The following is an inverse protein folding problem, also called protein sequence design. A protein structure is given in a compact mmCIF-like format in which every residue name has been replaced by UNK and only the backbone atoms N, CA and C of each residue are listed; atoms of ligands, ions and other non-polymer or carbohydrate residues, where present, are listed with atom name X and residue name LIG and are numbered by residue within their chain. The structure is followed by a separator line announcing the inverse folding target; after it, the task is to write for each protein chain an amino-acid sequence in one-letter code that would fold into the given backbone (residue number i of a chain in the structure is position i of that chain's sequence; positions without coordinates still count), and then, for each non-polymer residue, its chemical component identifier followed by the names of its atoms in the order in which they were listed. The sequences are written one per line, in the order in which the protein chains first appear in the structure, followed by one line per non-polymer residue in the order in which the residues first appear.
data_IF_894161628818
#
_entry.id   IF_894161628818
#
_cell.length_a   1.000
_cell.length_b   1.000
_cell.length_c   1.000
_cell.angle_alpha   90.00
_cell.angle_beta   90.00
_cell.angle_gamma   90.00
#
_symmetry.space_group_name_H-M   'P 1'
#
loop_
_entity.id
_entity.type
_entity.pdbx_description
1 polymer ?
#
# COMPACT_ATOMS: atom_id res chain seq x y z
N UNK A 1 19.03 3.13 -34.97
CA UNK A 1 17.78 3.96 -34.57
C UNK A 1 17.58 3.20 -33.69
N UNK A 2 16.57 1.87 -33.49
CA UNK A 2 16.05 0.89 -32.51
C UNK A 2 16.90 0.76 -31.81
N UNK A 3 18.16 0.61 -31.17
CA UNK A 3 18.82 0.52 -29.99
C UNK A 3 19.21 1.45 -29.06
N UNK A 4 19.34 2.55 -30.00
CA UNK A 4 19.12 3.73 -28.55
C UNK A 4 17.49 4.05 -28.21
N UNK A 5 16.54 3.54 -28.94
CA UNK A 5 15.54 4.25 -28.26
C UNK A 5 15.30 2.73 -27.34
N UNK A 6 15.44 1.57 -27.33
CA UNK A 6 15.83 0.73 -26.21
C UNK A 6 16.06 0.96 -25.26
N UNK A 7 17.64 1.24 -25.12
CA UNK A 7 18.49 1.68 -24.33
C UNK A 7 17.90 2.95 -23.22
N UNK A 8 17.08 3.66 -24.02
CA UNK A 8 16.61 4.85 -23.04
C UNK A 8 15.21 4.49 -22.60
N UNK A 9 14.71 3.82 -23.10
CA UNK A 9 13.65 3.17 -22.41
C UNK A 9 13.67 2.51 -21.33
N UNK A 10 14.79 1.42 -20.96
CA UNK A 10 15.74 0.64 -20.18
C UNK A 10 15.96 1.84 -18.87
N UNK A 11 16.47 2.93 -19.55
CA UNK A 11 17.06 3.73 -18.18
C UNK A 11 15.55 4.60 -17.71
N UNK A 12 14.62 4.88 -18.63
CA UNK A 12 13.57 5.55 -17.84
C UNK A 12 12.44 4.27 -17.29
N UNK A 13 12.20 3.15 -17.29
CA UNK A 13 12.21 1.97 -16.66
C UNK A 13 12.77 2.07 -15.19
N UNK A 14 14.12 2.08 -15.18
CA UNK A 14 15.46 1.73 -13.99
C UNK A 14 15.07 3.17 -13.23
N UNK A 15 15.22 4.40 -13.63
CA UNK A 15 15.39 5.31 -12.82
C UNK A 15 13.58 5.78 -12.06
N UNK A 16 12.57 5.39 -13.46
CA UNK A 16 11.18 5.26 -12.87
C UNK A 16 11.57 4.48 -11.31
N UNK A 17 11.29 3.63 -11.12
CA UNK A 17 11.55 2.31 -9.91
C UNK A 17 12.52 2.73 -9.01
N UNK A 18 13.61 3.13 -9.34
CA UNK A 18 14.64 3.17 -8.61
C UNK A 18 14.18 4.85 -7.48
N UNK A 19 13.50 5.52 -8.34
CA UNK A 19 13.19 6.79 -7.58
C UNK A 19 12.26 6.57 -6.47
N UNK A 20 11.05 5.84 -7.15
CA UNK A 20 9.98 5.37 -6.28
C UNK A 20 10.47 4.76 -4.93
N UNK A 21 11.55 3.63 -5.11
CA UNK A 21 11.98 3.18 -4.29
C UNK A 21 12.53 3.93 -3.33
N UNK A 22 13.61 4.82 -3.20
CA UNK A 22 14.23 6.05 -2.71
C UNK A 22 13.34 7.08 -2.26
N UNK A 23 11.63 7.01 -2.78
CA UNK A 23 10.97 7.96 -1.58
C UNK A 23 10.29 6.64 -0.90
N UNK A 24 10.17 5.74 -0.86
CA UNK A 24 9.93 4.75 0.28
C UNK A 24 10.99 4.30 1.01
N UNK A 25 12.48 4.44 1.39
CA UNK A 25 13.05 4.57 1.90
C UNK A 25 13.33 6.00 2.85
N UNK A 26 12.68 7.18 2.51
CA UNK A 26 12.54 8.13 2.38
C UNK A 26 11.72 8.28 3.90
N UNK A 27 10.84 7.53 2.99
CA UNK A 27 9.09 8.21 4.09
C UNK A 27 9.28 7.07 5.41
N UNK A 28 10.71 5.48 5.16
CA UNK A 28 10.19 4.47 6.39
C UNK A 28 11.56 5.14 7.00
N UNK A 29 12.62 5.85 7.04
CA UNK A 29 13.50 6.61 7.19
C UNK A 29 12.86 7.86 8.72
N UNK A 30 11.61 8.59 7.84
CA UNK A 30 11.38 9.52 8.54
C UNK A 30 10.39 9.02 9.52
N UNK A 31 9.43 7.77 9.27
CA UNK A 31 8.71 7.57 10.09
C UNK A 31 9.00 6.58 11.39
N UNK A 32 10.39 6.06 10.90
CA UNK A 32 10.96 5.31 11.47
C UNK A 32 11.61 6.70 13.13
N UNK A 33 12.08 7.53 12.84
CA UNK A 33 12.79 8.27 13.50
C UNK A 33 11.16 8.75 14.79
N UNK A 34 9.69 9.08 13.98
CA UNK A 34 8.96 9.56 14.90
C UNK A 34 8.41 8.61 15.68
N UNK A 35 8.53 7.05 15.02
CA UNK A 35 7.75 6.05 15.74
C UNK A 35 8.71 5.90 17.46
N UNK A 36 9.69 5.92 16.85
CA UNK A 36 10.95 6.07 18.04
C UNK A 36 10.56 6.39 18.80
N UNK A 37 10.77 8.15 18.89
CA UNK A 37 10.53 9.15 19.95
C UNK A 37 8.93 8.65 20.48
N UNK A 38 7.89 8.48 19.88
CA UNK A 38 6.67 8.09 20.85
C UNK A 38 6.91 6.50 21.54
N UNK A 39 8.38 5.47 20.99
CA UNK A 39 8.30 4.63 22.00
C UNK A 39 8.70 4.68 23.30
N UNK A 40 9.96 5.46 23.05
CA UNK A 40 10.75 6.13 24.10
C UNK A 40 10.27 6.93 25.05
N UNK A 41 9.18 7.82 24.71
CA UNK A 41 8.29 8.75 25.34
C UNK A 41 7.27 7.91 26.18
N UNK A 42 6.77 6.54 25.43
CA UNK A 42 5.70 5.97 26.71
C UNK A 42 6.48 4.99 27.53
N UNK A 43 7.71 4.22 27.21
CA UNK A 43 8.29 3.52 28.28
C UNK A 43 8.37 3.20 29.14
N UNK A 44 8.51 4.44 29.96
CA UNK A 44 8.53 4.76 31.29
C UNK A 44 7.14 4.20 31.97
N UNK A 45 6.21 4.24 31.31
CA UNK A 45 4.47 4.10 32.02
C UNK A 45 4.56 2.64 31.98
N UNK A 46 5.50 2.00 31.44
CA UNK A 46 5.58 0.49 31.31
C UNK A 46 5.84 0.09 32.58
N UNK A 47 6.44 0.68 33.56
CA UNK A 47 7.16 0.61 34.79
C UNK A 47 5.97 0.63 35.99
N UNK A 48 6.18 -0.92 36.88
CA UNK A 48 5.12 -1.33 37.84
C UNK A 48 3.59 -1.54 37.71
N UNK A 49 3.25 -2.36 36.68
CA UNK A 49 1.92 -2.65 36.67
C UNK A 49 1.06 -2.02 35.15
N UNK A 50 1.25 -1.67 34.26
CA UNK A 50 0.80 -1.12 33.45
C UNK A 50 -0.50 -1.49 33.23
N UNK A 51 -1.99 0.00 32.78
CA UNK A 51 -2.77 -0.09 32.74
C UNK A 51 -2.82 -1.00 30.98
N UNK A 52 -3.79 -1.14 30.67
CA UNK A 52 -4.13 -2.80 29.32
C UNK A 52 -4.15 -1.53 28.36
N UNK A 53 -4.79 -0.38 28.22
CA UNK A 53 -4.38 0.31 27.08
C UNK A 53 -3.35 0.83 26.72
N UNK A 54 -2.06 1.19 27.83
CA UNK A 54 -1.12 1.17 27.48
C UNK A 54 -0.23 0.15 26.88
N UNK A 55 -0.23 -1.02 27.21
CA UNK A 55 0.52 -2.13 26.75
C UNK A 55 -0.40 -2.29 25.21
N UNK A 56 -1.80 -1.78 24.96
CA UNK A 56 -2.11 -1.88 23.33
C UNK A 56 -1.26 -1.09 22.46
N UNK A 57 -1.43 0.40 23.21
CA UNK A 57 -0.44 1.60 22.74
C UNK A 57 0.55 0.79 22.34
N UNK A 58 1.40 0.62 22.76
CA UNK A 58 3.18 0.55 22.69
C UNK A 58 2.81 -0.76 21.70
N UNK A 59 2.41 -1.26 22.10
CA UNK A 59 2.61 -2.99 20.85
C UNK A 59 1.85 -2.34 19.49
N UNK A 60 1.13 -1.76 19.14
CA UNK A 60 0.27 -1.32 18.30
C UNK A 60 1.78 -0.35 17.55
N UNK A 61 2.76 0.75 18.53
CA UNK A 61 3.66 1.55 17.88
C UNK A 61 4.59 0.25 17.34
N UNK A 62 4.95 -0.51 18.27
CA UNK A 62 5.71 -1.36 17.56
C UNK A 62 5.45 -2.50 16.47
N UNK A 63 4.50 -2.75 16.25
CA UNK A 63 3.84 -3.28 15.22
C UNK A 63 3.91 -2.33 13.78
N UNK A 64 3.41 -0.99 14.08
CA UNK A 64 3.60 0.13 12.89
C UNK A 64 5.42 0.13 12.33
N UNK A 65 5.87 0.35 13.80
CA UNK A 65 7.74 0.16 13.69
C UNK A 65 7.80 -0.65 12.55
N UNK A 66 7.84 -2.08 13.21
CA UNK A 66 8.16 -3.26 12.19
C UNK A 66 7.73 -3.15 10.82
N UNK A 67 6.62 -2.85 10.84
CA UNK A 67 5.69 -3.14 9.54
C UNK A 67 6.59 -2.35 8.43
N UNK A 68 6.71 -0.93 8.98
CA UNK A 68 7.69 -0.13 7.93
C UNK A 68 9.22 -0.51 8.17
N UNK A 69 9.49 -0.92 8.75
CA UNK A 69 11.21 -1.57 8.84
C UNK A 69 10.88 -2.86 7.68
N UNK A 70 10.35 -3.40 7.80
CA UNK A 70 9.98 -4.65 6.60
C UNK A 70 9.63 -3.86 5.26
N UNK A 71 8.61 -2.78 5.56
CA UNK A 71 8.30 -2.64 3.86
C UNK A 71 9.64 -1.62 3.87
N UNK A 72 10.75 -0.87 4.24
CA UNK A 72 11.95 -0.07 3.92
C UNK A 72 13.36 -1.60 3.65
N UNK A 73 13.11 -2.60 3.96
CA UNK A 73 13.50 -4.02 3.71
C UNK A 73 13.48 -4.05 2.17
N UNK A 74 12.24 -4.49 2.10
CA UNK A 74 11.52 -4.94 1.03
C UNK A 74 12.16 -3.77 0.07
N UNK A 75 12.34 -2.69 0.34
CA UNK A 75 12.62 -1.64 -0.70
C UNK A 75 14.10 -1.74 -1.00
N UNK A 76 14.72 -1.85 -0.23
CA UNK A 76 16.06 -2.17 -0.36
C UNK A 76 16.40 -3.55 -1.40
N UNK A 77 15.50 -4.81 -1.12
CA UNK A 77 15.88 -5.57 -2.11
C UNK A 77 15.49 -5.28 -3.34
N UNK A 78 14.07 -4.64 -3.84
CA UNK A 78 13.56 -4.05 -4.89
C UNK A 78 14.68 -3.43 -5.47
N UNK A 79 15.67 -2.33 -5.18
CA UNK A 79 16.62 -1.50 -5.87
C UNK A 79 17.39 -2.51 -6.07
N UNK A 80 17.69 -3.61 -5.22
CA UNK A 80 19.21 -4.54 -5.58
C UNK A 80 18.59 -5.33 -6.63
N UNK A 81 17.18 -5.53 -6.79
CA UNK A 81 16.85 -6.61 -7.93
C UNK A 81 16.84 -5.50 -9.20
N UNK A 82 16.47 -4.13 -9.40
CA UNK A 82 16.25 -3.31 -10.47
C UNK A 82 17.25 -3.24 -11.09
N UNK A 83 18.74 -3.08 -10.15
CA UNK A 83 19.98 -2.78 -10.44
C UNK A 83 20.44 -3.91 -11.44
N UNK A 84 20.29 -4.82 -10.47
CA UNK A 84 20.77 -5.82 -11.23
C UNK A 84 20.48 -6.62 -12.60
N UNK A 85 19.32 -6.27 -12.95
CA UNK A 85 18.28 -6.56 -13.95
C UNK A 85 18.95 -5.89 -15.00
N UNK A 86 19.67 -4.28 -15.06
CA UNK A 86 19.73 -3.93 -16.45
C UNK A 86 21.30 -4.20 -16.29
N UNK A 87 22.55 -4.80 -15.60
CA UNK A 87 23.91 -5.16 -15.57
C UNK A 87 23.91 -5.91 -16.70
N UNK A 88 22.85 -7.13 -16.86
CA UNK A 88 23.17 -8.46 -17.54
C UNK A 88 22.88 -8.44 -19.11
N UNK A 89 22.12 -7.35 -19.13
CA UNK A 89 21.96 -6.64 -21.02
C UNK A 89 22.92 -6.17 -21.70
N UNK A 90 24.02 -5.98 -21.50
CA UNK A 90 24.59 -5.15 -22.24
C UNK A 90 25.81 -5.71 -22.95
N UNK A 91 26.00 -7.29 -22.98
CA UNK A 91 27.12 -7.66 -23.55
C UNK A 91 26.65 -8.71 -24.87
N UNK A 92 27.01 -9.09 -25.40
CA UNK A 92 26.41 -10.03 -27.17
C UNK A 92 26.38 -9.09 -28.37
N UNK A 93 25.82 -10.19 -29.39
CA UNK A 93 25.23 -10.03 -30.57
C UNK A 93 24.31 -9.01 -30.39
N UNK A 94 23.78 -7.98 -31.79
CA UNK A 94 22.63 -7.17 -31.40
C UNK A 94 21.13 -7.97 -31.38
N UNK A 95 21.16 -9.48 -32.19
CA UNK A 95 20.23 -10.51 -31.48
C UNK A 95 20.27 -11.08 -30.61
N UNK A 96 21.17 -11.29 -29.67
CA UNK A 96 21.03 -12.18 -28.69
C UNK A 96 20.59 -10.62 -27.08
N UNK A 97 21.26 -9.93 -27.82
CA UNK A 97 20.33 -8.17 -26.91
C UNK A 97 18.64 -8.28 -26.85
N UNK A 98 18.35 -8.63 -28.00
CA UNK A 98 17.00 -8.48 -28.46
C UNK A 98 16.04 -9.75 -27.28
N UNK A 99 16.98 -10.77 -27.62
CA UNK A 99 15.76 -12.05 -27.55
C UNK A 99 16.30 -11.89 -25.84
N UNK A 100 17.71 -11.57 -25.13
CA UNK A 100 17.73 -11.12 -23.34
C UNK A 100 16.68 -10.35 -23.02
N UNK A 101 16.55 -9.41 -23.50
CA UNK A 101 15.00 -8.03 -23.45
C UNK A 101 14.03 -8.62 -23.49
N UNK A 102 13.55 -9.54 -24.98
CA UNK A 102 12.32 -10.08 -24.16
C UNK A 102 12.19 -11.18 -22.98
N UNK A 103 13.06 -11.97 -22.88
CA UNK A 103 13.37 -13.03 -22.09
C UNK A 103 13.03 -12.27 -20.69
N UNK A 104 13.34 -11.21 -20.46
CA UNK A 104 13.21 -10.30 -19.00
C UNK A 104 11.70 -9.49 -18.58
N UNK A 105 11.76 -9.03 -20.23
CA UNK A 105 10.20 -8.17 -20.05
C UNK A 105 9.13 -9.52 -19.84
N UNK A 106 9.22 -10.42 -20.51
CA UNK A 106 8.20 -11.90 -19.88
C UNK A 106 8.55 -12.30 -18.64
N UNK A 107 9.67 -12.51 -18.13
CA UNK A 107 10.33 -12.38 -16.72
C UNK A 107 9.15 -11.49 -15.90
N UNK A 108 9.27 -10.27 -15.86
CA UNK A 108 8.48 -9.36 -15.14
C UNK A 108 6.94 -9.51 -15.07
N UNK A 109 6.75 -9.98 -16.50
CA UNK A 109 5.29 -10.40 -16.21
C UNK A 109 4.83 -11.33 -15.63
N UNK A 110 5.55 -12.55 -15.83
CA UNK A 110 5.70 -14.12 -15.29
C UNK A 110 5.30 -13.34 -13.72
N UNK A 111 6.18 -12.73 -13.10
CA UNK A 111 6.38 -12.83 -11.63
C UNK A 111 5.53 -11.41 -10.91
N UNK A 112 4.74 -10.58 -12.14
CA UNK A 112 4.19 -9.59 -11.16
C UNK A 112 4.66 -8.43 -10.87
N UNK A 113 6.21 -7.93 -11.30
CA UNK A 113 7.26 -7.09 -10.39
C UNK A 113 6.53 -5.95 -9.98
N UNK A 114 5.44 -5.41 -11.15
CA UNK A 114 4.75 -4.15 -10.61
C UNK A 114 3.79 -4.77 -9.33
N UNK A 115 3.10 -5.51 -9.04
CA UNK A 115 2.40 -5.86 -7.87
C UNK A 115 3.31 -6.33 -6.41
N UNK A 116 4.67 -6.31 -7.05
CA UNK A 116 5.76 -6.54 -5.76
C UNK A 116 5.54 -4.83 -5.57
N UNK A 117 6.12 -4.07 -6.09
CA UNK A 117 5.90 -2.85 -6.20
C UNK A 117 5.54 -2.39 -5.12
N UNK A 118 3.87 -2.41 -5.78
CA UNK A 118 3.11 -2.10 -5.37
C UNK A 118 2.85 -2.22 -3.46
N UNK A 119 3.43 -3.45 -3.21
CA UNK A 119 3.11 -3.56 -1.77
C UNK A 119 3.86 -2.89 -1.03
N UNK A 120 5.21 -2.13 -1.55
CA UNK A 120 5.96 -1.28 -0.35
C UNK A 120 5.32 -0.35 -0.12
N UNK A 121 4.50 0.69 -0.26
CA UNK A 121 3.37 1.69 -0.07
C UNK A 121 2.34 0.93 0.54
N UNK A 122 1.87 -0.08 0.57
CA UNK A 122 0.98 -1.01 1.37
C UNK A 122 0.94 -1.16 2.72
N UNK A 123 2.33 -1.59 2.75
CA UNK A 123 3.15 -1.77 4.20
C UNK A 123 3.22 -0.30 4.68
N UNK A 124 3.69 0.64 4.28
CA UNK A 124 3.78 2.10 4.82
C UNK A 124 2.30 2.32 4.84
N UNK A 125 1.45 2.36 4.25
CA UNK A 125 -0.10 2.89 4.53
C UNK A 125 -0.39 2.02 6.03
N UNK A 126 -0.75 0.89 5.89
CA UNK A 126 -0.81 0.04 7.23
C UNK A 126 -0.26 0.91 8.39
N UNK A 127 1.33 0.71 8.19
CA UNK A 127 2.17 0.92 9.36
C UNK A 127 1.49 2.22 9.74
N UNK A 128 1.32 3.33 9.06
CA UNK A 128 0.41 4.71 9.21
C UNK A 128 -0.31 4.49 10.20
N UNK A 129 -1.38 3.90 9.84
CA UNK A 129 -3.04 3.46 10.28
C UNK A 129 -2.72 2.84 11.47
N UNK A 130 -1.79 1.97 11.75
CA UNK A 130 -1.47 1.62 13.24
C UNK A 130 -0.79 2.05 13.96
N UNK A 131 0.15 3.06 13.45
CA UNK A 131 0.61 4.39 14.59
C UNK A 131 -0.10 5.36 14.82
N UNK A 132 -1.05 5.61 13.71
CA UNK A 132 -2.45 6.73 13.95
C UNK A 132 -3.05 6.33 15.11
N UNK A 133 -3.89 4.93 14.98
CA UNK A 133 -4.44 4.11 15.93
C UNK A 133 -3.98 3.83 17.06
N UNK A 134 -2.79 3.60 17.42
CA UNK A 134 -2.25 4.06 18.94
C UNK A 134 -2.29 5.29 19.38
N UNK A 135 -1.10 6.47 18.37
CA UNK A 135 -1.60 7.70 18.83
C UNK A 135 -2.68 8.31 19.21
N UNK A 136 -4.00 7.85 18.48
CA UNK A 136 -5.17 7.81 18.85
C UNK A 136 -5.89 7.29 20.33
N UNK A 137 -5.38 6.36 20.27
CA UNK A 137 -6.01 5.84 21.98
C UNK A 137 -4.92 6.00 22.91
N UNK A 138 -3.79 6.46 22.98
CA UNK A 138 -2.94 7.14 23.76
C UNK A 138 -3.38 8.44 23.73
N UNK A 139 -3.89 9.32 23.05
CA UNK A 139 -4.19 10.63 22.97
C UNK A 139 -5.41 11.04 24.04
N UNK A 140 -6.26 9.68 23.52
CA UNK A 140 -7.76 10.01 24.01
C UNK A 140 -7.55 9.72 26.00
N UNK A 141 -6.57 8.93 26.26
CA UNK A 141 -6.36 8.70 27.68
C UNK A 141 -5.44 9.96 28.33
N UNK A 142 -5.21 10.84 27.65
CA UNK A 142 -4.27 12.49 28.24
C UNK A 142 -5.25 13.62 27.98
N UNK A 143 -5.81 13.56 26.64
CA UNK A 143 -6.53 14.85 26.64
C UNK A 143 -7.46 14.43 25.18
N UNK A 144 -8.72 14.82 25.85
CA UNK A 144 -9.98 14.21 24.43
C UNK A 144 -9.99 15.39 23.77
N UNK A 145 -9.48 16.67 23.74
CA UNK A 145 -9.69 17.61 22.73
C UNK A 145 -8.64 17.32 21.56
N UNK A 146 -7.83 16.69 21.86
CA UNK A 146 -5.89 16.69 21.04
C UNK A 146 -6.52 15.69 19.95
N UNK A 147 -6.95 14.52 21.02
CA UNK A 147 -7.64 13.36 20.23
C UNK A 147 -8.68 13.58 19.21
N UNK A 148 -9.69 14.12 19.66
CA UNK A 148 -10.77 14.41 18.38
C UNK A 148 -10.06 15.38 17.34
N UNK A 149 -9.14 16.48 17.51
CA UNK A 149 -8.53 16.96 16.55
C UNK A 149 -7.67 15.63 15.67
N UNK A 150 -6.60 15.20 16.27
CA UNK A 150 -6.12 14.03 15.12
C UNK A 150 -6.92 13.21 14.87
N UNK A 151 -7.76 12.27 15.50
CA UNK A 151 -8.96 11.64 14.89
C UNK A 151 -9.79 12.49 13.49
N UNK A 152 -10.18 13.86 13.31
CA UNK A 152 -10.64 14.60 12.69
C UNK A 152 -9.69 14.47 11.44
N UNK A 153 -8.38 14.63 11.86
CA UNK A 153 -7.38 14.77 10.27
C UNK A 153 -6.74 13.47 9.91
N UNK A 154 -7.27 12.36 10.73
CA UNK A 154 -7.15 11.05 10.35
C UNK A 154 -7.90 10.62 9.55
N UNK A 155 -9.39 10.45 10.05
CA UNK A 155 -10.94 10.39 9.25
C UNK A 155 -10.65 11.33 7.64
N UNK A 156 -9.97 12.61 7.70
CA UNK A 156 -10.15 13.65 6.36
C UNK A 156 -9.47 12.59 5.60
N UNK A 157 -8.12 12.23 5.86
CA UNK A 157 -7.09 11.77 5.29
C UNK A 157 -7.59 10.03 4.55
N UNK A 158 -8.31 9.13 5.77
CA UNK A 158 -8.72 7.79 5.19
C UNK A 158 -10.09 8.45 4.18
N UNK A 159 -10.92 8.99 4.25
CA UNK A 159 -12.03 9.31 3.40
C UNK A 159 -11.60 9.97 1.98
N UNK A 160 -10.46 10.83 1.86
CA UNK A 160 -9.63 11.19 0.63
C UNK A 160 -9.14 10.16 0.16
N UNK A 161 -8.19 9.35 0.79
CA UNK A 161 -7.99 7.79 0.02
C UNK A 161 -9.54 6.93 -0.15
N UNK A 162 -10.20 6.85 0.25
CA UNK A 162 -11.52 6.47 -0.17
C UNK A 162 -11.65 6.34 -1.45
N UNK A 163 -12.14 8.26 -1.27
CA UNK A 163 -12.32 9.02 -2.40
C UNK A 163 -11.86 8.46 -3.89
N UNK A 164 -10.66 8.52 -3.71
CA UNK A 164 -9.82 7.70 -4.58
C UNK A 164 -9.75 6.83 -5.53
N UNK A 165 -10.01 5.51 -4.34
CA UNK A 165 -10.04 4.62 -4.77
C UNK A 165 -11.21 3.97 -5.19
N UNK A 166 -12.44 5.25 -5.01
CA UNK A 166 -13.76 4.52 -5.39
C UNK A 166 -13.54 5.19 -7.07
N UNK A 167 -13.03 6.72 -6.57
CA UNK A 167 -13.02 7.33 -8.45
C UNK A 167 -12.00 6.63 -9.15
N UNK A 168 -11.00 5.55 -9.01
CA UNK A 168 -10.27 4.59 -9.30
C UNK A 168 -11.10 3.22 -9.68
N UNK A 169 -11.98 2.95 -8.76
CA UNK A 169 -13.09 2.17 -9.81
C UNK A 169 -14.24 1.96 -10.53
N UNK A 170 -14.86 3.58 -10.47
CA UNK A 170 -15.79 3.94 -11.12
C UNK A 170 -15.23 4.36 -13.04
N UNK A 171 -13.95 4.80 -13.02
CA UNK A 171 -13.63 4.81 -14.12
C UNK A 171 -12.51 4.29 -14.80
N UNK A 172 -12.71 3.19 -15.60
CA UNK A 172 -11.62 2.06 -16.11
C UNK A 172 -10.35 2.71 -16.25
N UNK A 173 -10.66 3.84 -17.13
CA UNK A 173 -9.71 5.03 -17.45
C UNK A 173 -8.83 6.06 -16.67
N UNK A 174 -9.28 5.78 -15.39
CA UNK A 174 -8.78 6.53 -14.15
C UNK A 174 -7.18 6.98 -14.29
N UNK A 175 -6.84 8.17 -14.36
CA UNK A 175 -4.92 8.27 -14.24
C UNK A 175 -4.87 8.66 -12.44
N UNK A 176 -5.88 7.93 -11.75
CA UNK A 176 -5.24 7.93 -10.40
C UNK A 176 -5.29 6.16 -9.79
N UNK A 177 -3.79 6.13 -10.39
CA UNK A 177 -3.61 4.53 -9.91
C UNK A 177 -2.85 4.51 -8.43
N UNK A 178 -3.87 4.47 -7.33
CA UNK A 178 -3.42 3.81 -6.33
C UNK A 178 -3.04 2.71 -6.30
N UNK A 179 -1.84 1.73 -5.40
CA UNK A 179 -1.73 0.82 -5.30
C UNK A 179 -2.71 0.01 -4.48
N UNK A 180 -3.82 0.28 -3.64
CA UNK A 180 -4.96 -0.62 -3.53
C UNK A 180 -5.98 -0.74 -4.83
N UNK A 181 -5.98 0.07 -6.09
CA UNK A 181 -6.97 0.09 -6.94
C UNK A 181 -7.22 -1.49 -7.48
N UNK A 182 -5.89 -1.68 -8.36
CA UNK A 182 -6.41 -3.13 -8.79
C UNK A 182 -6.32 -4.53 -7.59
N UNK A 183 -6.24 -4.32 -6.77
CA UNK A 183 -6.67 -5.76 -5.21
C UNK A 183 -8.25 -4.93 -5.23
N UNK A 184 -8.24 -3.77 -5.06
CA UNK A 184 -9.79 -3.36 -4.39
C UNK A 184 -11.16 -3.45 -5.87
N UNK A 185 -10.27 -3.69 -6.88
CA UNK A 185 -11.43 -3.86 -8.20
C UNK A 185 -11.68 -5.26 -8.23
N UNK A 186 -10.41 -6.20 -7.87
CA UNK A 186 -10.55 -7.50 -8.01
C UNK A 186 -11.32 -8.10 -7.00
N UNK A 187 -11.29 -7.59 -5.59
CA UNK A 187 -12.61 -7.93 -4.27
C UNK A 187 -13.72 -7.67 -4.60
N UNK A 188 -13.92 -6.17 -5.29
CA UNK A 188 -15.25 -5.87 -5.62
C UNK A 188 -16.05 -6.56 -6.84
N UNK A 189 -15.22 -7.03 -7.88
CA UNK A 189 -15.86 -8.11 -8.52
C UNK A 189 -15.87 -9.52 -7.81
N UNK A 190 -15.31 -9.84 -7.33
CA UNK A 190 -15.34 -11.12 -6.95
C UNK A 190 -16.94 -10.64 -5.31
N UNK A 191 -16.69 -10.01 -4.72
CA UNK A 191 -18.32 -9.44 -4.20
C UNK A 191 -19.38 -9.73 -4.75
N UNK A 192 -19.21 -8.67 -5.39
CA UNK A 192 -20.81 -8.25 -6.58
C UNK A 192 -20.72 -9.93 -6.92
N UNK A 193 -19.88 -10.08 -7.49
CA UNK A 193 -20.02 -11.86 -7.84
C UNK A 193 -21.17 -12.88 -7.13
N UNK A 194 -20.55 -12.45 -6.00
CA UNK A 194 -21.21 -13.48 -4.56
C UNK A 194 -23.22 -12.90 -4.60
N UNK A 195 -22.79 -11.54 -4.12
CA UNK A 195 -24.00 -10.79 -3.63
C UNK A 195 -25.31 -10.54 -4.75
N UNK A 196 -24.85 -10.78 -5.61
CA UNK A 196 -25.68 -10.84 -7.36
C UNK A 196 -26.61 -11.71 -7.16
N UNK A 197 -26.36 -13.07 -7.16
CA UNK A 197 -27.40 -14.07 -6.95
C UNK A 197 -28.08 -13.96 -5.82
N UNK A 198 -27.63 -13.20 -4.96
CA UNK A 198 -28.41 -12.98 -3.69
C UNK A 198 -29.26 -11.99 -3.34
N UNK A 199 -28.67 -10.93 -3.81
CA UNK A 199 -29.93 -9.95 -4.46
C UNK A 199 -31.27 -10.06 -5.39
N UNK A 200 -30.65 -10.85 -6.63
CA UNK A 200 -31.74 -11.19 -7.29
C UNK A 200 -32.41 -12.51 -6.53
N UNK A 201 -32.31 -13.66 -6.20
CA UNK A 201 -33.01 -14.10 -5.10
C UNK A 201 -33.80 -13.07 -3.97
N UNK A 202 -33.69 -12.59 -3.52
CA UNK A 202 -34.29 -11.54 -2.48
C UNK A 202 -35.31 -10.59 -3.29
N UNK A 203 -35.03 -10.33 -4.60
CA UNK A 203 -35.66 -9.15 -5.59
C UNK A 203 -36.75 -9.84 -6.38
N UNK A 204 -36.62 -11.60 -6.47
CA UNK A 204 -37.52 -12.52 -6.87
C UNK A 204 -38.96 -12.45 -5.73
N UNK A 205 -38.13 -12.83 -4.62
CA UNK A 205 -38.99 -12.86 -3.04
C UNK A 205 -40.04 -11.68 -2.96
N UNK A 206 -39.39 -10.59 -3.12
CA UNK A 206 -39.87 -9.49 -2.59
C UNK A 206 -41.07 -9.21 -3.70
N UNK A 207 -40.46 -9.42 -5.01
CA UNK A 207 -41.81 -8.46 -6.08
C UNK A 207 -42.98 -8.99 -6.27
N UNK A 208 -43.35 -10.04 -5.94
CA UNK A 208 -44.89 -11.00 -6.13
C UNK A 208 -45.85 -10.50 -4.57
N UNK A 209 -44.87 -10.32 -3.58
CA UNK A 209 -45.84 -9.85 -2.02
C UNK A 209 -46.11 -8.02 -2.39
N UNK A 210 -44.97 -7.69 -2.87
CA UNK A 210 -45.01 -5.97 -3.45
C UNK A 210 -46.43 -5.66 -4.48
N UNK A 211 -46.65 -6.78 -5.31
CA UNK A 211 -48.27 -6.66 -5.74
C UNK A 211 -48.95 -7.12 -5.75
N UNK A 212 -49.34 -7.97 -4.47
CA UNK A 212 -50.39 -8.01 -3.92
C UNK A 212 -51.07 -7.03 -3.06
N UNK A 213 -50.26 -6.32 -2.65
CA UNK A 213 -50.42 -5.23 -1.73
C UNK A 213 -51.15 -3.88 -2.17
N UNK A 214 -50.76 -3.81 -3.36
CA UNK A 214 -51.38 -2.73 -4.55
C UNK A 214 -51.99 -2.55 -5.23
#
# INVERSE_FOLDING_TARGET
MYMKLADEHDKEFQQKYSTDLDTALLFAGLFSAVSSAFIIQIEPKLESDPPSIIVAVQSLLYISLFTTLLAALLAVLGKQWVMHYQVAGSRGTMEERGLERQRKLDGLRRWKFDAILQMFPLLLQLALLLFSSALLLYLWTIHRAIAAIVLALTVFGVCGYICFLVSAILSSDSPFQTPLAPIAAHIGSQILRIIDPVLDRIRRTVNPVLREIN
#
